data_IF_363592391852
#
_entry.id   IF_363592391852
#
_cell.length_a   1.000
_cell.length_b   1.000
_cell.length_c   1.000
_cell.angle_alpha   90.00
_cell.angle_beta   90.00
_cell.angle_gamma   90.00
#
_symmetry.space_group_name_H-M   'P 1'
#
loop_
_entity.id
_entity.type
_entity.pdbx_description
1 polymer ?
#
# COMPACT_ATOMS: atom_id res chain seq x y z
N UNK A 1 -11.77 0.06 -17.69
CA UNK A 1 -12.28 -1.57 -17.52
C UNK A 1 -10.88 -2.71 -17.36
N UNK A 2 -9.60 -2.58 -18.62
CA UNK A 2 -8.81 -3.27 -18.02
C UNK A 2 -7.61 -2.92 -17.62
N UNK A 3 -7.56 -1.99 -16.56
CA UNK A 3 -6.17 -1.13 -15.73
C UNK A 3 -6.61 -1.15 -14.33
N UNK A 4 -5.56 -1.97 -13.58
CA UNK A 4 -5.47 -1.89 -12.16
C UNK A 4 -4.53 -0.37 -12.30
N UNK A 5 -5.48 0.17 -11.07
CA UNK A 5 -4.64 1.74 -10.38
C UNK A 5 -4.55 1.81 -9.21
N UNK A 6 -3.35 1.70 -8.67
CA UNK A 6 -3.05 2.32 -7.36
C UNK A 6 -2.62 3.41 -7.48
N UNK A 7 -3.06 3.94 -6.39
CA UNK A 7 -3.07 5.21 -5.80
C UNK A 7 -2.38 5.49 -4.40
N UNK A 8 -1.20 5.87 -4.41
CA UNK A 8 -0.42 5.57 -2.88
C UNK A 8 0.36 6.50 -2.93
N UNK A 9 1.45 6.81 -1.32
CA UNK A 9 2.88 7.66 -1.39
C UNK A 9 3.67 6.67 -0.48
N UNK A 10 5.12 6.67 -1.12
CA UNK A 10 6.21 6.31 -0.39
C UNK A 10 6.49 6.44 0.89
N UNK A 11 5.98 7.69 1.54
CA UNK A 11 5.72 7.69 2.99
C UNK A 11 4.83 8.74 3.24
N UNK A 12 4.75 8.92 4.65
CA UNK A 12 4.14 10.64 4.69
C UNK A 12 4.77 11.41 5.21
N UNK A 13 4.25 12.90 5.77
CA UNK A 13 5.49 13.59 5.65
C UNK A 13 4.84 14.66 6.98
N UNK A 14 5.57 15.00 8.13
CA UNK A 14 5.66 16.09 9.00
C UNK A 14 5.46 17.48 8.34
N UNK A 15 4.21 18.03 9.29
CA UNK A 15 3.98 19.81 8.71
C UNK A 15 4.35 20.63 10.21
N UNK A 16 4.90 19.96 10.91
CA UNK A 16 5.24 21.07 12.66
C UNK A 16 4.43 19.73 13.57
N UNK A 17 3.87 18.89 13.63
CA UNK A 17 4.30 17.70 14.47
C UNK A 17 5.40 16.91 15.71
N UNK A 18 4.65 17.13 16.56
CA UNK A 18 5.65 16.74 17.80
C UNK A 18 7.05 17.75 17.26
N UNK A 19 7.23 18.75 17.30
CA UNK A 19 7.85 19.96 16.54
C UNK A 19 9.24 19.15 15.64
N UNK A 20 8.45 18.45 14.63
CA UNK A 20 8.62 17.73 13.87
C UNK A 20 8.50 18.32 12.40
N UNK A 21 9.69 18.20 11.13
CA UNK A 21 9.68 18.37 9.88
C UNK A 21 10.27 17.03 8.88
N UNK A 22 8.99 17.13 7.85
CA UNK A 22 9.51 15.98 6.85
C UNK A 22 9.37 14.77 7.74
N UNK A 23 10.39 13.54 6.92
CA UNK A 23 9.89 12.33 7.40
C UNK A 23 10.78 11.19 7.61
N UNK A 24 11.55 11.63 8.82
CA UNK A 24 12.04 10.96 9.32
C UNK A 24 11.86 10.37 10.82
N UNK A 25 10.82 9.94 11.08
CA UNK A 25 10.27 9.41 12.52
C UNK A 25 9.98 8.17 12.11
N UNK A 26 9.22 7.66 13.39
CA UNK A 26 8.52 6.69 13.58
C UNK A 26 6.66 6.89 14.01
N UNK A 27 6.68 8.26 13.71
CA UNK A 27 5.53 8.90 13.97
C UNK A 27 4.30 8.29 12.93
N UNK A 28 3.05 8.31 12.88
CA UNK A 28 2.12 8.10 12.11
C UNK A 28 2.12 8.93 10.76
N UNK A 29 2.43 10.28 11.01
CA UNK A 29 2.20 11.47 10.04
C UNK A 29 3.44 11.29 9.22
N UNK A 30 4.87 10.22 9.36
CA UNK A 30 5.74 9.79 8.80
C UNK A 30 5.71 8.41 8.00
N UNK A 31 4.94 7.46 8.75
CA UNK A 31 4.52 6.11 8.50
C UNK A 31 3.20 5.74 7.73
N UNK A 32 2.54 6.74 7.69
CA UNK A 32 0.87 6.00 7.41
C UNK A 32 0.96 6.76 5.94
N UNK A 33 0.73 6.27 5.33
CA UNK A 33 0.19 6.60 3.44
C UNK A 33 -1.24 6.09 3.23
N UNK A 34 -1.77 7.05 2.35
CA UNK A 34 -3.20 6.55 1.48
C UNK A 34 -2.69 5.37 0.55
N UNK A 35 -3.47 4.19 0.77
CA UNK A 35 -3.68 3.76 -0.22
C UNK A 35 -5.10 2.97 -0.84
N UNK A 36 -5.28 3.31 -2.15
CA UNK A 36 -6.25 3.02 -2.74
C UNK A 36 -6.14 2.00 -3.99
N UNK A 37 -6.82 0.58 -4.20
CA UNK A 37 -6.44 -0.33 -5.24
C UNK A 37 -7.67 0.15 -5.87
N UNK A 38 -7.57 0.25 -7.49
CA UNK A 38 -9.33 0.18 -7.88
C UNK A 38 -8.67 -1.66 -8.94
N UNK A 39 -9.74 -2.67 -8.74
CA UNK A 39 -9.60 -3.73 -9.58
C UNK A 39 -10.29 -3.79 -10.58
N UNK A 40 -10.76 -3.70 -12.17
CA UNK A 40 -11.58 -4.01 -12.64
C UNK A 40 -12.52 -5.51 -12.25
N UNK A 41 -13.81 -5.05 -12.19
CA UNK A 41 -14.44 -6.20 -11.69
C UNK A 41 -15.03 -6.39 -10.16
N UNK A 42 -13.62 -5.99 -9.55
CA UNK A 42 -14.29 -5.84 -7.64
C UNK A 42 -15.04 -4.58 -7.56
N UNK A 43 -15.87 -5.17 -6.34
CA UNK A 43 -16.20 -4.14 -5.74
C UNK A 43 -15.97 -3.14 -4.82
N UNK A 44 -16.32 -2.01 -5.00
CA UNK A 44 -15.83 -1.09 -3.82
C UNK A 44 -15.74 -2.04 -1.96
N UNK A 45 -14.78 -1.68 -1.39
CA UNK A 45 -14.60 -1.86 0.50
C UNK A 45 -13.74 -0.63 0.65
N UNK A 46 -13.72 -0.87 1.96
CA UNK A 46 -13.12 -0.19 3.22
C UNK A 46 -13.15 -1.49 4.10
N UNK A 47 -11.70 -1.52 3.94
CA UNK A 47 -10.45 -2.27 4.74
C UNK A 47 -9.87 -2.10 5.82
N UNK A 48 -10.38 -2.30 7.28
CA UNK A 48 -9.25 -1.36 8.19
C UNK A 48 -8.02 -2.37 8.73
N UNK A 49 -7.99 -3.24 8.17
CA UNK A 49 -6.60 -4.30 8.55
C UNK A 49 -5.31 -3.19 8.23
N UNK A 50 -4.30 -3.55 9.28
CA UNK A 50 -2.83 -2.87 8.82
C UNK A 50 -2.20 -3.56 7.51
N UNK A 51 -1.88 -3.46 6.45
CA UNK A 51 -0.75 -3.35 5.48
C UNK A 51 0.39 -2.46 5.13
N UNK A 52 1.56 -2.88 4.83
CA UNK A 52 2.46 -2.51 4.41
C UNK A 52 2.72 -2.37 3.24
N UNK A 53 3.40 -1.51 2.47
CA UNK A 53 3.81 -0.95 1.34
C UNK A 53 4.44 -1.97 0.78
N UNK A 54 4.94 -3.13 1.67
CA UNK A 54 5.66 -4.61 0.81
C UNK A 54 5.02 -5.52 0.30
N UNK A 55 3.85 -5.24 0.72
CA UNK A 55 1.79 -6.11 0.54
C UNK A 55 1.92 -5.94 -1.27
N UNK A 56 2.37 -4.42 -1.82
CA UNK A 56 1.83 -4.55 -3.03
C UNK A 56 2.66 -5.41 -4.39
N UNK A 57 3.81 -5.87 -3.51
CA UNK A 57 4.30 -6.43 -5.11
C UNK A 57 3.65 -7.76 -5.32
N UNK A 58 3.72 -8.56 -4.20
CA UNK A 58 2.50 -10.02 -3.84
C UNK A 58 1.62 -10.01 -4.66
N UNK A 59 0.83 -8.81 -4.25
CA UNK A 59 -0.88 -8.28 -4.73
C UNK A 59 -0.61 -8.30 -6.23
N UNK A 60 0.02 -7.37 -6.48
CA UNK A 60 0.58 -6.92 -7.71
C UNK A 60 0.47 -7.68 -8.66
N UNK A 61 1.24 -8.87 -8.43
CA UNK A 61 1.94 -10.36 -8.99
C UNK A 61 0.67 -11.40 -9.14
N UNK A 62 0.04 -11.34 -8.31
CA UNK A 62 -1.20 -12.38 -8.39
C UNK A 62 -2.43 -11.49 -9.17
N UNK A 63 -2.71 -10.42 -8.73
CA UNK A 63 -3.80 -9.87 -9.79
C UNK A 63 -3.07 -9.71 -11.41
N UNK A 64 -2.07 -9.74 -12.05
CA UNK A 64 -1.46 -10.25 -12.89
C UNK A 64 -1.20 -11.64 -13.87
N UNK A 65 -1.42 -12.40 -12.49
CA UNK A 65 -1.17 -13.97 -12.97
C UNK A 65 0.12 -14.07 -13.00
N UNK A 66 1.07 -13.77 -12.06
CA UNK A 66 2.83 -13.71 -12.52
C UNK A 66 3.33 -14.56 -11.12
N UNK A 67 4.10 -15.20 -11.23
CA UNK A 67 4.33 -15.59 -10.49
C UNK A 67 5.26 -14.99 -9.37
N UNK A 68 5.17 -15.24 -7.95
CA UNK A 68 5.81 -14.18 -6.82
C UNK A 68 6.83 -14.93 -6.62
N UNK A 69 7.85 -14.70 -6.96
CA UNK A 69 9.49 -14.98 -6.32
C UNK A 69 9.25 -15.49 -4.49
N UNK A 70 10.32 -16.25 -4.82
CA UNK A 70 10.65 -16.86 -2.70
C UNK A 70 11.05 -16.06 -2.14
N UNK A 71 11.17 -15.49 -0.59
CA UNK A 71 11.95 -15.18 0.03
C UNK A 71 11.17 -13.47 0.47
N UNK A 72 9.94 -13.03 -0.72
CA UNK A 72 8.97 -12.01 -0.42
C UNK A 72 8.39 -11.92 0.98
N UNK A 73 8.68 -10.34 1.42
CA UNK A 73 7.87 -10.73 2.86
C UNK A 73 6.87 -10.21 3.28
N UNK A 74 6.26 -9.96 2.28
CA UNK A 74 4.76 -8.85 1.88
C UNK A 74 3.81 -9.95 1.46
N UNK A 75 2.41 -9.98 2.16
CA UNK A 75 1.57 -10.69 1.57
C UNK A 75 0.44 -10.20 0.39
N UNK A 76 0.24 -11.08 -0.15
CA UNK A 76 -1.20 -10.93 -0.89
C UNK A 76 -2.53 -10.05 -0.25
N UNK A 77 -2.77 -9.06 -0.55
CA UNK A 77 -4.05 -8.66 -0.59
C UNK A 77 -4.73 -8.78 -1.56
N UNK A 78 -5.45 -9.61 -2.39
CA UNK A 78 -6.12 -9.80 -3.51
C UNK A 78 -7.60 -10.84 -2.86
N UNK A 79 -6.97 -11.74 -2.11
CA UNK A 79 -7.92 -12.52 -1.63
C UNK A 79 -8.88 -11.64 -0.87
#
# INVERSE_FOLDING_TARGET
DRTIVIFTSDHGYHLGEHDFWAKVSLHEESAAVPLIISVPGKQPAVCDSIVELLDLYPTISSLCGLKIPEGIQGKDLSP
#
